data_IF_799266667944
#
_entry.id   IF_799266667944
#
_cell.length_a   1.000
_cell.length_b   1.000
_cell.length_c   1.000
_cell.angle_alpha   90.00
_cell.angle_beta   90.00
_cell.angle_gamma   90.00
#
_symmetry.space_group_name_H-M   'P 1'
#
loop_
_entity.id
_entity.type
_entity.pdbx_description
1 polymer ?
#
# COMPACT_ATOMS: atom_id res chain seq x y z
N UNK A 1 51.24 41.65 -30.13
CA UNK A 1 52.84 41.07 -29.60
C UNK A 1 52.43 40.80 -28.24
N UNK A 2 51.25 40.23 -28.50
CA UNK A 2 50.86 39.84 -26.67
C UNK A 2 51.86 38.59 -25.78
N UNK A 3 52.88 39.51 -25.33
CA UNK A 3 54.10 38.26 -24.51
C UNK A 3 54.24 39.25 -23.53
N UNK A 4 53.97 39.41 -22.35
CA UNK A 4 54.68 38.15 -21.46
C UNK A 4 54.04 38.73 -20.34
N UNK A 5 53.02 37.77 -19.56
CA UNK A 5 52.03 38.11 -18.34
C UNK A 5 52.21 36.25 -18.28
N UNK A 6 53.61 35.62 -18.38
CA UNK A 6 53.89 34.03 -18.02
C UNK A 6 54.26 34.11 -16.67
N UNK A 7 53.91 33.05 -16.34
CA UNK A 7 55.08 32.72 -14.80
C UNK A 7 54.54 33.70 -14.11
N UNK A 8 53.22 33.25 -12.98
CA UNK A 8 53.42 32.13 -11.86
C UNK A 8 51.85 31.36 -11.13
N UNK A 9 52.10 29.92 -11.20
CA UNK A 9 51.23 28.94 -11.11
C UNK A 9 50.26 28.02 -12.08
N UNK A 10 51.18 27.20 -12.72
CA UNK A 10 51.09 25.97 -13.19
C UNK A 10 50.62 25.05 -11.56
N UNK A 11 50.21 23.96 -12.27
CA UNK A 11 49.30 23.34 -11.73
C UNK A 11 47.83 23.01 -11.26
N UNK A 12 47.18 22.53 -11.89
CA UNK A 12 47.20 21.14 -12.22
C UNK A 12 45.61 20.99 -13.19
N UNK A 13 45.90 20.89 -14.01
CA UNK A 13 44.74 20.34 -15.08
C UNK A 13 42.82 20.51 -14.83
N UNK A 14 42.06 20.16 -16.26
CA UNK A 14 40.88 20.68 -15.99
C UNK A 14 39.49 19.91 -15.45
N UNK A 15 39.12 20.47 -14.67
CA UNK A 15 38.26 19.22 -13.79
C UNK A 15 37.05 19.87 -15.26
N UNK A 16 36.71 17.98 -15.29
CA UNK A 16 36.10 17.38 -16.23
C UNK A 16 34.26 18.23 -15.62
N UNK A 17 33.12 18.40 -16.40
CA UNK A 17 31.68 18.61 -16.19
C UNK A 17 31.43 17.66 -15.01
N UNK A 18 31.23 18.01 -13.97
CA UNK A 18 30.34 17.16 -13.18
C UNK A 18 28.91 17.57 -13.57
N UNK A 19 28.25 16.72 -14.27
CA UNK A 19 26.80 16.61 -14.17
C UNK A 19 26.95 16.77 -13.01
N UNK A 20 25.87 17.47 -11.97
CA UNK A 20 25.13 17.24 -11.42
C UNK A 20 24.28 16.12 -11.38
N UNK A 21 24.34 15.19 -10.79
CA UNK A 21 23.53 14.24 -10.66
C UNK A 21 22.51 15.01 -9.42
N UNK A 22 21.68 14.95 -9.73
CA UNK A 22 20.86 15.81 -8.33
C UNK A 22 20.06 14.90 -7.75
N UNK A 23 21.31 13.91 -7.01
CA UNK A 23 19.84 12.60 -5.98
C UNK A 23 19.54 13.40 -5.17
N UNK A 24 18.26 14.37 -5.17
CA UNK A 24 17.88 15.30 -3.97
C UNK A 24 16.21 14.82 -3.54
N UNK A 25 15.64 14.16 -4.38
CA UNK A 25 14.71 14.04 -4.44
C UNK A 25 13.61 12.50 -3.47
N UNK A 26 14.93 11.83 -3.47
CA UNK A 26 14.43 9.95 -2.64
C UNK A 26 15.03 10.41 -1.48
N UNK A 27 15.76 11.60 -0.92
CA UNK A 27 16.22 11.61 0.14
C UNK A 27 14.64 12.25 1.35
N UNK A 28 13.83 12.72 0.34
CA UNK A 28 12.65 13.72 1.44
C UNK A 28 11.36 12.37 1.00
N UNK A 29 11.23 11.01 0.54
CA UNK A 29 10.29 10.73 0.80
C UNK A 29 10.63 9.62 1.74
N UNK A 30 11.77 9.26 2.23
CA UNK A 30 11.99 8.77 3.71
C UNK A 30 11.85 9.50 4.57
N UNK A 31 12.17 10.60 4.46
CA UNK A 31 11.78 12.11 5.68
C UNK A 31 10.55 12.07 5.87
N UNK A 32 9.77 12.51 5.07
CA UNK A 32 8.50 12.91 4.80
C UNK A 32 7.30 11.76 4.99
N UNK A 33 7.67 10.24 4.89
CA UNK A 33 6.70 8.57 5.06
C UNK A 33 7.22 8.52 6.54
N UNK A 34 8.15 8.85 7.60
CA UNK A 34 8.87 8.07 8.23
C UNK A 34 8.25 9.62 9.52
N UNK A 35 8.97 10.74 9.35
CA UNK A 35 8.58 11.73 10.28
C UNK A 35 6.97 12.26 10.36
N UNK A 36 6.36 11.92 9.49
CA UNK A 36 4.87 12.74 9.39
C UNK A 36 4.07 11.40 9.81
N UNK A 37 4.42 9.65 9.53
CA UNK A 37 4.03 8.41 10.29
C UNK A 37 4.04 8.39 11.97
N UNK A 38 5.14 9.04 12.13
CA UNK A 38 5.44 9.12 13.72
C UNK A 38 4.91 10.52 14.64
N UNK A 39 4.24 11.37 13.41
CA UNK A 39 3.68 12.84 14.56
C UNK A 39 2.19 13.30 14.21
N UNK A 40 1.39 12.53 13.37
CA UNK A 40 -0.31 12.30 12.88
C UNK A 40 -0.51 13.42 12.24
N UNK A 41 0.48 14.13 11.55
CA UNK A 41 0.44 15.28 11.05
C UNK A 41 -0.70 15.63 9.45
N UNK A 42 -0.64 14.20 9.04
CA UNK A 42 -1.43 14.08 7.71
C UNK A 42 -2.59 13.64 7.45
N UNK A 43 -3.54 14.18 7.00
CA UNK A 43 -5.20 13.47 7.36
C UNK A 43 -5.32 12.14 6.64
N UNK A 44 -6.39 11.05 6.52
CA UNK A 44 -6.21 9.84 5.46
C UNK A 44 -6.46 10.41 4.28
N UNK A 45 -7.38 11.55 3.42
CA UNK A 45 -7.53 11.73 2.37
C UNK A 45 -5.94 12.30 1.68
N UNK A 46 -5.56 12.73 2.80
CA UNK A 46 -4.05 13.25 2.05
C UNK A 46 -3.60 12.29 2.07
N UNK A 47 -3.05 11.25 2.97
CA UNK A 47 -2.24 10.50 2.60
C UNK A 47 -2.43 9.20 1.53
N UNK A 48 -4.16 9.36 1.18
CA UNK A 48 -4.48 8.34 0.07
C UNK A 48 -3.97 9.17 -1.29
N UNK A 49 -4.21 10.73 -1.40
CA UNK A 49 -3.85 10.99 -2.30
C UNK A 49 -2.43 11.10 -3.02
N UNK A 50 -1.13 11.32 -1.79
CA UNK A 50 -0.25 11.41 -2.11
C UNK A 50 -0.30 9.42 -2.26
N UNK A 51 -0.38 8.40 -1.50
CA UNK A 51 0.29 7.39 -2.22
C UNK A 51 -0.35 6.67 -3.75
N UNK A 52 -1.14 7.53 -4.02
CA UNK A 52 -2.07 7.44 -5.41
C UNK A 52 -1.18 8.07 -6.50
N UNK A 53 -0.57 9.13 -5.78
CA UNK A 53 0.20 10.44 -6.52
C UNK A 53 1.58 9.16 -7.20
N UNK A 54 2.14 8.89 -6.17
CA UNK A 54 3.02 8.06 -6.10
C UNK A 54 3.00 6.87 -7.20
N UNK A 55 1.60 6.43 -6.79
CA UNK A 55 1.81 4.82 -8.02
C UNK A 55 1.78 5.06 -8.91
N UNK A 56 0.98 6.35 -9.41
CA UNK A 56 0.82 7.27 -10.99
C UNK A 56 1.94 7.69 -11.58
N UNK A 57 3.44 8.43 -10.89
CA UNK A 57 4.37 8.83 -11.21
C UNK A 57 5.32 7.54 -11.88
N UNK A 58 4.77 6.09 -11.26
CA UNK A 58 5.56 4.64 -11.26
C UNK A 58 5.03 4.01 -11.99
N UNK A 59 4.14 4.44 -13.16
CA UNK A 59 3.39 3.72 -13.96
C UNK A 59 2.00 2.68 -14.06
N UNK A 60 1.80 3.01 -12.43
CA UNK A 60 0.20 2.61 -12.18
C UNK A 60 -0.97 3.02 -12.87
N UNK A 61 -1.73 2.68 -13.65
CA UNK A 61 -2.95 2.93 -13.72
C UNK A 61 -4.37 3.07 -12.50
N UNK A 62 -3.88 4.38 -11.72
CA UNK A 62 -4.91 3.75 -10.58
C UNK A 62 -6.17 4.04 -11.26
N UNK A 63 -6.63 4.96 -12.25
CA UNK A 63 -8.16 4.75 -12.75
C UNK A 63 -8.58 3.84 -12.77
N UNK A 64 -7.93 3.02 -13.74
CA UNK A 64 -8.35 1.35 -13.71
C UNK A 64 -8.37 0.95 -12.37
N UNK A 65 -7.63 1.02 -11.62
CA UNK A 65 -7.86 0.85 -9.88
C UNK A 65 -8.92 1.07 -9.60
N UNK A 66 -9.67 2.30 -9.65
CA UNK A 66 -11.00 2.74 -9.58
C UNK A 66 -12.08 2.32 -9.88
N UNK A 67 -12.08 1.71 -10.65
CA UNK A 67 -12.98 1.04 -11.71
C UNK A 67 -13.24 -1.01 -11.43
N UNK A 68 -12.28 -1.33 -11.26
CA UNK A 68 -11.82 -2.48 -10.54
C UNK A 68 -11.56 -2.77 -9.30
N UNK A 69 -12.77 -2.66 -8.31
CA UNK A 69 -12.70 -2.74 -6.99
C UNK A 69 -12.38 -4.06 -6.17
N UNK A 70 -12.93 -5.22 -6.90
CA UNK A 70 -12.98 -6.45 -6.93
C UNK A 70 -12.13 -7.37 -7.85
N UNK A 71 -11.69 -6.56 -8.85
CA UNK A 71 -10.51 -7.51 -9.96
C UNK A 71 -9.23 -7.09 -9.22
N UNK A 72 -8.17 -7.96 -10.21
CA UNK A 72 -6.65 -8.03 -9.73
C UNK A 72 -5.94 -6.34 -10.46
N UNK A 73 -7.18 -5.62 -10.72
CA UNK A 73 -6.23 -4.21 -10.89
C UNK A 73 -5.61 -3.74 -12.27
N UNK A 74 -5.03 -2.52 -11.61
CA UNK A 74 -3.57 -2.73 -13.17
C UNK A 74 -2.78 -3.73 -13.08
N UNK A 75 -2.92 -4.75 -14.27
CA UNK A 75 -2.23 -6.03 -14.23
C UNK A 75 -0.67 -5.49 -15.71
N UNK A 76 -0.66 -4.58 -15.89
CA UNK A 76 0.17 -3.52 -16.52
C UNK A 76 2.15 -3.98 -16.08
N UNK A 77 2.65 -4.48 -17.14
CA UNK A 77 4.11 -5.07 -16.58
C UNK A 77 4.76 -3.77 -15.87
N UNK A 78 5.71 -4.35 -15.11
CA UNK A 78 5.87 -3.71 -14.18
C UNK A 78 7.76 -3.08 -15.20
N UNK A 79 7.69 -2.09 -16.27
CA UNK A 79 8.23 -1.43 -16.36
C UNK A 79 9.64 -0.37 -15.73
N UNK A 80 9.38 -0.50 -14.82
CA UNK A 80 9.88 0.50 -14.09
C UNK A 80 11.36 0.49 -13.85
N UNK A 81 12.40 1.50 -13.73
CA UNK A 81 13.74 1.35 -13.06
C UNK A 81 13.45 1.01 -12.04
N UNK A 82 15.40 1.06 -11.57
CA UNK A 82 15.39 0.62 -9.96
C UNK A 82 14.75 1.55 -8.97
N UNK A 83 14.88 3.12 -9.24
CA UNK A 83 14.54 3.79 -8.24
C UNK A 83 12.93 3.33 -8.42
N UNK A 84 12.13 3.46 -9.25
CA UNK A 84 10.81 3.53 -9.01
C UNK A 84 10.02 2.16 -7.88
N UNK A 85 11.33 0.85 -8.14
CA UNK A 85 11.30 -0.36 -7.15
C UNK A 85 11.13 0.07 -5.86
N UNK A 86 12.16 1.18 -5.57
CA UNK A 86 12.48 1.54 -4.32
C UNK A 86 11.17 2.10 -3.47
N UNK A 87 10.88 3.12 -4.29
CA UNK A 87 9.56 3.47 -3.51
C UNK A 87 8.36 2.09 -3.59
N UNK A 88 8.07 1.36 -4.01
CA UNK A 88 6.99 0.61 -3.77
C UNK A 88 7.74 0.00 -2.38
N UNK A 89 9.14 -0.98 -2.18
CA UNK A 89 9.64 -1.74 -1.28
C UNK A 89 9.45 -1.03 0.13
N UNK A 90 9.60 0.70 -0.27
CA UNK A 90 8.81 1.37 1.03
C UNK A 90 7.69 1.77 1.81
N UNK A 91 6.89 1.99 0.57
CA UNK A 91 5.49 1.74 0.68
C UNK A 91 5.05 0.36 1.37
N UNK A 92 5.41 -0.53 0.75
CA UNK A 92 4.99 -2.05 1.54
C UNK A 92 5.89 -1.96 3.10
N UNK A 93 7.02 -1.32 3.39
CA UNK A 93 8.04 -1.52 4.39
C UNK A 93 7.24 -0.28 5.48
N UNK A 94 6.16 0.99 4.82
CA UNK A 94 5.56 1.78 6.07
C UNK A 94 4.27 1.06 5.88
N UNK A 95 3.62 0.35 5.41
CA UNK A 95 2.40 -0.08 5.84
C UNK A 95 1.49 0.85 4.42
N UNK A 96 1.63 1.48 4.02
CA UNK A 96 1.39 2.79 3.23
C UNK A 96 -0.18 3.33 4.22
N UNK A 97 -0.95 3.04 3.84
CA UNK A 97 -2.42 4.30 4.95
C UNK A 97 -2.64 3.12 5.48
N UNK A 98 -2.62 2.15 5.98
CA UNK A 98 -2.36 0.96 7.01
C UNK A 98 -2.45 2.06 8.64
N UNK A 99 -1.54 2.63 8.74
CA UNK A 99 -1.26 2.93 9.75
C UNK A 99 -2.25 3.85 10.17
N UNK A 100 -2.07 5.10 9.48
CA UNK A 100 -3.37 5.49 9.28
C UNK A 100 -4.38 5.20 9.57
N UNK A 101 -5.14 4.37 9.21
CA UNK A 101 -6.47 3.29 9.30
C UNK A 101 -6.20 2.99 10.65
N UNK A 102 -5.68 2.36 10.92
CA UNK A 102 -5.50 1.44 12.62
C UNK A 102 -5.32 2.80 13.69
N UNK A 103 -4.91 3.86 13.41
CA UNK A 103 -4.97 5.07 14.01
C UNK A 103 -6.18 5.56 14.48
N UNK A 104 -6.99 5.34 13.61
CA UNK A 104 -8.38 5.81 13.07
C UNK A 104 -9.63 5.06 13.79
N UNK A 105 -8.88 3.90 14.47
CA UNK A 105 -9.68 2.73 14.68
C UNK A 105 -10.49 1.96 13.54
N UNK A 106 -10.12 1.76 12.46
CA UNK A 106 -10.78 1.17 11.45
C UNK A 106 -11.86 1.82 10.73
N UNK A 107 -12.26 2.60 11.31
CA UNK A 107 -13.46 3.54 10.99
C UNK A 107 -13.85 3.81 9.76
N UNK A 108 -12.83 4.34 8.42
CA UNK A 108 -12.75 4.50 6.83
C UNK A 108 -12.64 2.86 6.25
N UNK A 109 -12.76 1.91 6.99
CA UNK A 109 -13.25 0.41 6.19
C UNK A 109 -14.19 -0.05 5.99
N UNK A 110 -14.76 -1.19 5.33
CA UNK A 110 -16.54 -1.39 5.24
C UNK A 110 -16.17 -1.84 6.36
N UNK A 111 -17.78 -2.10 6.86
CA UNK A 111 -18.09 -3.25 7.89
C UNK A 111 -17.53 -4.42 7.96
N UNK A 112 -17.72 -5.20 7.11
CA UNK A 112 -17.15 -6.41 6.24
C UNK A 112 -15.46 -6.34 7.22
N UNK A 113 -14.81 -5.58 6.24
CA UNK A 113 -13.48 -5.31 6.71
C UNK A 113 -13.07 -5.45 8.26
N UNK A 114 -13.82 -4.17 8.45
CA UNK A 114 -13.69 -3.72 10.16
C UNK A 114 -13.48 -5.25 11.17
N UNK A 115 -14.63 -5.78 10.81
CA UNK A 115 -15.24 -6.97 11.79
C UNK A 115 -13.96 -8.14 11.31
N UNK A 116 -13.27 -8.37 9.94
CA UNK A 116 -11.79 -9.17 9.62
C UNK A 116 -11.39 -9.00 10.65
N UNK A 117 -10.79 -7.29 10.47
CA UNK A 117 -9.21 -7.10 11.09
C UNK A 117 -9.38 -6.88 12.50
N UNK A 118 -10.66 -6.92 13.27
CA UNK A 118 -10.87 -6.90 14.47
C UNK A 118 -10.95 -7.87 15.48
N UNK A 119 -11.02 -9.48 14.42
CA UNK A 119 -11.75 -10.66 14.80
C UNK A 119 -12.90 -10.59 15.22
N UNK A 120 -13.82 -10.36 14.66
CA UNK A 120 -15.07 -10.29 15.26
C UNK A 120 -15.33 -11.80 14.18
N UNK A 121 -15.03 -13.11 14.90
CA UNK A 121 -15.09 -14.27 14.43
C UNK A 121 -16.95 -14.93 13.78
N UNK A 122 -17.87 -14.64 14.84
CA UNK A 122 -19.34 -15.07 14.93
C UNK A 122 -19.49 -14.18 13.85
N UNK A 123 -19.28 -12.60 14.00
CA UNK A 123 -20.12 -11.83 12.64
C UNK A 123 -19.60 -12.25 11.88
N UNK A 124 -18.29 -12.00 11.50
CA UNK A 124 -17.79 -12.63 9.95
C UNK A 124 -18.13 -14.29 9.72
N UNK A 125 -18.59 -14.98 10.21
CA UNK A 125 -19.42 -16.30 9.96
C UNK A 125 -21.05 -16.43 9.55
N UNK A 126 -21.84 -15.08 10.96
CA UNK A 126 -23.22 -14.99 10.33
C UNK A 126 -23.14 -14.37 8.91
N UNK A 127 -22.38 -12.97 8.80
CA UNK A 127 -22.25 -12.24 7.49
C UNK A 127 -22.23 -13.22 6.49
N UNK A 128 -20.80 -14.01 6.43
CA UNK A 128 -20.69 -14.86 5.28
C UNK A 128 -21.51 -16.04 4.92
N UNK A 129 -22.41 -16.47 5.79
CA UNK A 129 -23.69 -17.69 5.49
C UNK A 129 -25.06 -16.81 4.93
N UNK A 130 -25.06 -15.58 5.48
CA UNK A 130 -26.21 -14.97 4.65
C UNK A 130 -25.81 -14.57 3.27
N UNK A 131 -24.41 -14.36 2.76
CA UNK A 131 -24.34 -13.74 1.35
C UNK A 131 -24.06 -15.33 0.15
N UNK A 132 -24.13 -16.20 1.10
CA UNK A 132 -23.84 -17.68 0.29
C UNK A 132 -25.26 -17.90 0.06
N UNK A 133 -24.87 -17.30 -1.76
CA UNK A 133 -26.17 -18.16 -2.24
C UNK A 133 -25.82 -18.71 -2.84
N UNK A 134 -27.32 -20.22 -2.43
CA UNK A 134 -26.30 -21.52 -3.39
C UNK A 134 -27.02 -21.54 -4.87
N UNK A 135 -27.82 -20.48 -5.10
CA UNK A 135 -28.29 -21.07 -6.77
C UNK A 135 -27.22 -19.82 -7.52
N UNK A 136 -26.57 -19.04 -7.51
CA UNK A 136 -25.55 -18.90 -8.14
C UNK A 136 -25.37 -18.48 -9.85
N UNK A 137 -26.06 -17.34 -9.95
CA UNK A 137 -26.44 -17.24 -11.20
C UNK A 137 -25.46 -15.52 -11.62
N UNK A 138 -24.81 -14.94 -10.64
CA UNK A 138 -24.04 -13.98 -10.81
C UNK A 138 -23.10 -13.72 -9.84
N UNK A 139 -21.80 -13.24 -10.24
CA UNK A 139 -21.02 -12.64 -8.97
C UNK A 139 -22.14 -12.73 -7.63
N UNK A 140 -21.29 -13.29 -6.89
CA UNK A 140 -22.40 -13.21 -5.69
C UNK A 140 -21.94 -12.80 -4.63
N UNK A 141 -22.85 -11.62 -4.06
CA UNK A 141 -22.43 -10.84 -2.80
C UNK A 141 -21.37 -11.37 -1.83
N UNK A 142 -21.41 -12.48 -1.82
CA UNK A 142 -20.41 -13.40 -1.19
C UNK A 142 -18.69 -13.03 -1.43
N UNK A 143 -18.57 -13.02 -3.45
CA UNK A 143 -16.75 -13.07 -3.75
C UNK A 143 -17.14 -11.49 -3.59
N UNK A 144 -17.73 -10.32 -3.82
CA UNK A 144 -17.66 -8.97 -3.41
C UNK A 144 -17.58 -8.42 -2.16
N UNK A 145 -17.63 -9.06 -0.86
CA UNK A 145 -17.75 -8.89 0.02
C UNK A 145 -16.09 -9.65 0.48
N UNK A 146 -15.22 -10.84 0.33
CA UNK A 146 -13.89 -11.53 0.26
C UNK A 146 -13.07 -10.62 -0.97
N UNK A 147 -13.56 -9.75 -1.83
CA UNK A 147 -12.56 -9.48 -2.80
C UNK A 147 -12.39 -8.09 -2.45
N UNK A 148 -13.36 -7.11 -2.22
CA UNK A 148 -13.34 -5.67 -1.85
C UNK A 148 -11.88 -5.05 -1.74
N UNK A 149 -11.02 -4.37 -2.79
CA UNK A 149 -10.08 -3.72 -2.61
C UNK A 149 -10.65 -2.08 -1.52
N UNK A 150 -10.28 -2.28 -0.10
CA UNK A 150 -10.57 -1.26 0.82
C UNK A 150 -9.66 -0.15 1.08
N UNK A 151 -8.09 -0.15 0.56
CA UNK A 151 -7.10 0.37 0.97
C UNK A 151 -5.97 1.26 -0.42
N UNK A 152 -5.55 2.32 -0.36
CA UNK A 152 -4.54 2.68 -1.61
C UNK A 152 -4.05 1.49 -2.12
N UNK A 153 -3.34 1.03 -0.89
CA UNK A 153 -2.47 -0.42 -1.74
C UNK A 153 -3.55 -1.82 -2.05
N UNK A 154 -4.98 -1.45 -2.43
CA UNK A 154 -5.64 -2.56 -2.37
C UNK A 154 -5.54 -4.07 -2.18
N UNK A 155 -5.52 -3.63 -0.77
CA UNK A 155 -5.49 -5.01 -0.09
C UNK A 155 -6.89 -5.74 0.03
N UNK A 156 -7.12 -6.76 0.43
CA UNK A 156 -8.53 -7.64 0.34
C UNK A 156 -8.59 -7.46 1.85
N UNK A 157 -9.90 -7.88 2.27
CA UNK A 157 -9.93 -8.30 3.61
C UNK A 157 -9.33 -9.44 4.30
N UNK A 158 -9.00 -10.83 3.52
CA UNK A 158 -8.30 -11.45 4.15
C UNK A 158 -6.65 -10.71 3.88
N UNK A 159 -5.93 -10.08 2.94
CA UNK A 159 -4.79 -9.45 3.12
C UNK A 159 -4.24 -8.41 4.05
N UNK A 160 -5.87 -7.72 4.51
CA UNK A 160 -5.08 -6.75 5.73
C UNK A 160 -5.16 -7.10 6.93
N UNK A 161 -5.43 -8.62 7.30
CA UNK A 161 -5.56 -8.97 8.53
C UNK A 161 -4.01 -8.97 9.01
N UNK A 162 -3.06 -9.11 8.53
CA UNK A 162 -1.92 -9.34 8.75
C UNK A 162 -1.58 -7.91 9.21
N UNK A 163 -1.62 -6.69 8.19
CA UNK A 163 -0.59 -5.16 8.17
C UNK A 163 -1.79 -4.61 9.42
N UNK A 164 -3.10 -5.12 9.56
CA UNK A 164 -4.08 -4.29 10.53
C UNK A 164 -3.28 -4.70 11.92
N UNK A 165 -3.35 -6.06 11.83
CA UNK A 165 -2.82 -7.19 13.63
C UNK A 165 -1.93 -6.10 14.09
N UNK A 166 -0.89 -5.69 13.07
CA UNK A 166 0.45 -5.12 13.56
C UNK A 166 0.42 -3.72 13.97
N UNK A 167 -0.49 -2.81 13.17
CA UNK A 167 -0.65 -1.74 13.72
C UNK A 167 -1.83 -1.29 14.52
N UNK A 168 -3.00 -2.18 15.05
CA UNK A 168 -3.61 -2.37 15.84
C UNK A 168 -3.19 -2.13 17.36
N UNK A 169 -3.56 -1.06 18.11
CA UNK A 169 -3.67 -0.94 19.64
C UNK A 169 -4.44 -1.87 20.75
N UNK A 170 -4.76 -3.50 20.00
CA UNK A 170 -5.03 -3.85 20.75
C UNK A 170 -4.48 -5.28 21.64
N UNK A 171 -5.52 -5.49 22.66
CA UNK A 171 -4.47 -7.02 23.04
C UNK A 171 -4.63 -8.07 22.35
N UNK A 172 -3.28 -8.35 22.16
CA UNK A 172 -2.29 -8.80 21.46
C UNK A 172 -2.79 -10.12 21.38
N UNK A 173 -2.19 -10.77 22.40
CA UNK A 173 -2.49 -12.66 22.52
C UNK A 173 -3.69 -13.16 22.28
N UNK A 174 -4.92 -12.54 22.43
CA UNK A 174 -6.32 -12.80 22.02
C UNK A 174 -6.42 -12.59 20.37
N UNK A 175 -6.26 -11.38 20.18
CA UNK A 175 -6.37 -10.82 19.33
C UNK A 175 -6.01 -11.77 17.66
N UNK A 176 -4.67 -12.21 17.59
CA UNK A 176 -3.92 -12.61 16.94
C UNK A 176 -4.75 -14.07 16.69
N UNK A 177 -5.13 -14.67 17.67
CA UNK A 177 -5.97 -16.20 17.30
C UNK A 177 -7.28 -15.97 16.78
N UNK A 178 -7.79 -15.02 17.54
CA UNK A 178 -9.24 -14.55 16.58
C UNK A 178 -9.25 -14.15 14.75
N UNK A 179 -8.14 -13.37 14.53
CA UNK A 179 -7.68 -13.16 12.95
C UNK A 179 -6.94 -14.53 13.08
N UNK A 180 -6.72 -15.24 13.29
CA UNK A 180 -6.39 -16.21 12.78
C UNK A 180 -7.26 -17.30 12.25
N UNK A 181 -8.44 -17.07 12.89
CA UNK A 181 -10.11 -17.86 12.46
C UNK A 181 -10.70 -17.22 11.35
N UNK A 182 -10.12 -15.61 11.87
CA UNK A 182 -11.07 -14.75 10.41
C UNK A 182 -10.63 -15.47 9.50
N UNK A 183 -9.12 -15.52 9.07
CA UNK A 183 -8.77 -15.87 8.06
C UNK A 183 -8.63 -17.02 7.11
N UNK A 184 -9.19 -18.48 8.16
CA UNK A 184 -9.18 -19.64 8.18
C UNK A 184 -10.53 -19.62 7.35
N UNK A 185 -12.28 -18.89 8.12
CA UNK A 185 -12.97 -18.35 7.84
C UNK A 185 -12.99 -18.39 6.51
N UNK A 186 -12.28 -17.15 5.83
CA UNK A 186 -12.45 -16.55 4.91
C UNK A 186 -11.72 -17.06 3.41
N UNK A 187 -10.73 -18.27 3.93
CA UNK A 187 -10.19 -19.24 3.29
C UNK A 187 -11.60 -20.30 2.85
N UNK A 188 -12.41 -20.71 3.77
CA UNK A 188 -12.86 -21.63 3.66
C UNK A 188 -14.45 -20.99 2.70
N UNK A 189 -14.76 -20.07 2.97
CA UNK A 189 -15.65 -19.21 1.89
C UNK A 189 -15.12 -18.94 0.76
N UNK A 190 -13.60 -19.51 0.32
CA UNK A 190 -13.47 -19.04 -1.12
C UNK A 190 -12.54 -17.52 -1.34
N UNK A 191 -12.15 -16.51 -0.66
CA UNK A 191 -11.28 -15.80 -0.46
C UNK A 191 -9.99 -16.16 -1.16
N UNK A 192 -9.70 -15.14 -1.76
CA UNK A 192 -8.09 -15.47 -2.43
C UNK A 192 -7.06 -15.23 -1.92
N UNK A 193 -6.17 -15.85 -1.54
CA UNK A 193 -4.73 -16.15 -0.40
C UNK A 193 -3.51 -14.85 -1.72
N UNK A 194 -4.16 -15.36 -3.34
CA UNK A 194 -3.22 -15.11 -4.13
C UNK A 194 -3.67 -13.59 -5.01
N UNK A 195 -4.87 -13.29 -4.23
CA UNK A 195 -5.11 -11.30 -4.45
C UNK A 195 -3.89 -10.59 -4.65
N UNK A 196 -3.87 -10.30 -6.04
CA UNK A 196 -2.55 -9.21 -6.50
C UNK A 196 -2.83 -8.20 -5.67
N UNK A 197 -1.51 -7.41 -5.46
CA UNK A 197 -1.86 -5.60 -5.06
C UNK A 197 -1.52 -4.63 -6.04
N UNK A 198 -1.42 -3.89 -5.55
CA UNK A 198 -1.25 -2.65 -6.62
C UNK A 198 -0.71 -2.68 -7.77
N UNK A 199 0.78 -3.58 -7.99
CA UNK A 199 1.37 -3.81 -8.99
C UNK A 199 1.70 -5.01 -9.65
N UNK A 200 0.39 -6.18 -9.46
CA UNK A 200 0.44 -7.74 -9.80
C UNK A 200 1.40 -8.22 -9.82
N UNK A 201 1.89 -8.32 -8.36
CA UNK A 201 3.15 -9.15 -7.75
C UNK A 201 2.50 -10.66 -7.37
#
# INVERSE_FOLDING_TARGET
MLRDLAETLEQATPRQTEEEDSDSDDDDIEGILRHQSETGQISLPALKAYIRSGLQSHGTDVRFNDRDSFGDGDQSPIHLDHQGKQFYRELFRTGGDIRQLAALGCEPLSPFAKMCVTGAVHAVREMLQQLDDPLGFAPTKLIQALEKRETSMRLSPLLMIVPMGKSLQLPKTSLAQKQRQVAEILLEYGARPDAKDVCGK
#
